data_IF_437964003972
#
_entry.id   IF_437964003972
#
_cell.length_a   1.000
_cell.length_b   1.000
_cell.length_c   1.000
_cell.angle_alpha   90.00
_cell.angle_beta   90.00
_cell.angle_gamma   90.00
#
_symmetry.space_group_name_H-M   'P 1'
#
loop_
_entity.id
_entity.type
_entity.pdbx_description
1 polymer ?
#
# COMPACT_ATOMS: atom_id res chain seq x y z
N UNK A 1 -7.70 18.12 13.87
CA UNK A 1 -8.99 18.12 14.11
C UNK A 1 -9.85 16.95 13.71
N UNK A 2 -10.59 16.69 14.90
CA UNK A 2 -10.87 15.06 15.08
C UNK A 2 -12.52 15.15 14.51
N UNK A 3 -12.57 14.48 13.06
CA UNK A 3 -13.17 13.89 12.43
C UNK A 3 -14.46 13.33 13.40
N UNK A 4 -15.47 14.22 13.33
CA UNK A 4 -16.69 13.46 14.29
C UNK A 4 -17.25 11.91 13.27
N UNK A 5 -17.10 10.58 14.48
CA UNK A 5 -17.78 9.29 12.79
C UNK A 5 -19.17 9.54 12.91
N UNK A 6 -19.40 9.66 11.51
CA UNK A 6 -20.81 9.37 11.09
C UNK A 6 -21.13 8.15 10.48
N UNK A 7 -22.01 7.30 11.03
CA UNK A 7 -22.12 5.82 10.82
C UNK A 7 -22.54 5.62 9.31
N UNK A 8 -22.94 6.59 9.07
CA UNK A 8 -23.21 6.46 7.68
C UNK A 8 -22.27 6.88 6.03
N UNK A 9 -21.06 7.00 6.49
CA UNK A 9 -20.14 6.95 5.81
C UNK A 9 -19.37 5.51 5.50
N UNK A 10 -20.08 4.79 5.15
CA UNK A 10 -19.67 3.32 4.76
C UNK A 10 -19.10 4.20 2.90
N UNK A 11 -17.97 3.37 3.27
CA UNK A 11 -16.69 3.94 2.09
C UNK A 11 -17.23 2.66 0.84
N UNK A 12 -18.52 3.19 0.00
CA UNK A 12 -19.27 2.26 -1.11
C UNK A 12 -18.09 2.22 -2.32
N UNK A 13 -18.13 1.02 -2.41
CA UNK A 13 -17.30 0.66 -4.13
C UNK A 13 -17.45 1.99 -5.01
N UNK A 14 -18.73 2.63 -5.21
CA UNK A 14 -18.97 3.29 -6.23
C UNK A 14 -17.90 4.67 -5.56
N UNK A 15 -17.18 4.95 -4.87
CA UNK A 15 -16.18 5.94 -4.11
C UNK A 15 -15.33 5.68 -4.88
N UNK A 16 -14.52 4.48 -4.28
CA UNK A 16 -13.75 3.87 -4.42
C UNK A 16 -13.11 3.61 -6.04
N UNK A 17 -14.17 3.60 -7.08
CA UNK A 17 -13.99 3.69 -8.58
C UNK A 17 -13.42 4.92 -8.94
N UNK A 18 -14.15 6.38 -8.61
CA UNK A 18 -13.74 7.28 -8.96
C UNK A 18 -12.88 7.53 -8.30
N UNK A 19 -12.06 7.50 -7.42
CA UNK A 19 -11.06 7.64 -6.85
C UNK A 19 -9.82 7.01 -7.57
N UNK A 20 -9.42 5.74 -7.93
CA UNK A 20 -9.08 4.76 -8.88
C UNK A 20 -8.42 5.66 -10.32
N UNK A 21 -10.10 6.12 -10.50
CA UNK A 21 -10.22 6.10 -12.16
C UNK A 21 -9.64 7.92 -12.01
N UNK A 22 -9.83 8.63 -11.23
CA UNK A 22 -8.81 10.03 -10.93
C UNK A 22 -7.37 10.16 -10.81
N UNK A 23 -7.06 8.81 -9.83
CA UNK A 23 -5.68 8.38 -9.86
C UNK A 23 -4.62 8.22 -11.04
N UNK A 24 -5.83 7.47 -12.29
CA UNK A 24 -5.48 7.21 -13.24
C UNK A 24 -4.58 8.13 -14.30
N UNK A 25 -6.05 9.14 -13.84
CA UNK A 25 -6.14 10.65 -15.35
C UNK A 25 -5.00 11.60 -14.38
N UNK A 26 -4.63 11.26 -13.50
CA UNK A 26 -3.69 12.37 -12.51
C UNK A 26 -2.86 11.67 -13.50
N UNK A 27 -2.43 10.34 -12.94
CA UNK A 27 -1.36 9.78 -13.54
C UNK A 27 -0.65 10.19 -14.75
N UNK A 28 -1.35 9.87 -16.26
CA UNK A 28 -1.87 10.05 -17.39
C UNK A 28 -1.30 11.82 -18.01
N UNK A 29 -2.30 12.81 -16.78
CA UNK A 29 -1.91 14.07 -16.77
C UNK A 29 -0.25 14.47 -16.26
N UNK A 30 0.22 14.13 -15.90
CA UNK A 30 1.70 13.81 -15.35
C UNK A 30 2.42 13.46 -16.31
N UNK A 31 2.25 12.02 -16.84
CA UNK A 31 2.99 11.80 -17.01
C UNK A 31 2.85 12.40 -19.03
N UNK A 32 2.40 12.84 -19.41
CA UNK A 32 2.08 13.87 -20.89
C UNK A 32 2.51 15.12 -20.71
N UNK A 33 2.87 15.66 -19.50
CA UNK A 33 3.39 16.77 -19.45
C UNK A 33 4.99 16.81 -19.47
N UNK A 34 5.12 15.55 -18.78
CA UNK A 34 6.68 15.73 -18.76
C UNK A 34 6.87 14.87 -19.79
N UNK A 35 6.91 14.31 -20.81
CA UNK A 35 7.02 13.46 -22.04
C UNK A 35 7.25 15.09 -22.96
N UNK A 36 8.57 14.47 -23.59
CA UNK A 36 9.38 15.06 -24.42
C UNK A 36 10.17 16.79 -24.19
N UNK A 37 10.46 16.93 -22.71
CA UNK A 37 10.91 18.61 -22.29
C UNK A 37 12.26 17.65 -21.84
N UNK A 38 13.44 18.55 -22.24
CA UNK A 38 14.82 18.30 -21.42
C UNK A 38 14.66 19.12 -19.75
N UNK A 39 15.60 18.22 -19.09
CA UNK A 39 15.23 17.96 -17.56
C UNK A 39 15.59 19.83 -17.42
N UNK A 40 16.53 20.57 -17.97
CA UNK A 40 17.33 21.94 -18.23
C UNK A 40 15.97 22.84 -18.67
N UNK A 41 14.83 22.68 -19.09
CA UNK A 41 13.94 23.26 -19.44
C UNK A 41 12.55 23.12 -18.24
N UNK A 42 12.42 21.87 -18.08
CA UNK A 42 11.51 21.89 -16.96
C UNK A 42 11.12 22.77 -15.48
N UNK A 43 10.24 23.74 -15.75
CA UNK A 43 9.53 24.78 -14.66
C UNK A 43 9.22 23.85 -13.98
N UNK A 44 9.43 23.55 -12.61
CA UNK A 44 8.52 23.27 -11.57
C UNK A 44 7.42 23.68 -11.56
N UNK A 45 5.99 22.48 -11.80
CA UNK A 45 4.36 22.02 -11.76
C UNK A 45 3.89 22.32 -10.10
N UNK A 46 3.57 23.44 -10.27
CA UNK A 46 2.21 23.24 -8.94
C UNK A 46 1.16 22.11 -9.56
N UNK A 47 1.11 20.96 -8.88
CA UNK A 47 0.83 20.25 -8.86
C UNK A 47 -0.97 20.14 -7.90
N UNK A 48 -1.94 20.87 -7.76
CA UNK A 48 -3.20 20.82 -6.99
C UNK A 48 -4.03 20.13 -7.08
N UNK A 49 -3.84 19.24 -5.75
CA UNK A 49 -4.92 17.95 -5.85
C UNK A 49 -6.11 18.92 -4.69
N UNK A 50 -7.09 18.54 -5.04
CA UNK A 50 -8.45 19.03 -3.78
C UNK A 50 -8.68 17.58 -3.12
N UNK A 51 -8.29 17.70 -2.10
CA UNK A 51 -8.00 16.26 -1.21
C UNK A 51 -9.32 16.29 -0.61
N UNK A 52 -10.08 17.35 -0.45
CA UNK A 52 -11.63 17.61 -0.26
C UNK A 52 -12.86 18.30 -0.52
N UNK A 53 -14.27 18.13 -0.23
CA UNK A 53 -15.48 18.95 -1.10
C UNK A 53 -15.94 20.11 -0.15
N UNK A 54 -14.92 20.48 0.78
CA UNK A 54 -15.37 21.48 1.09
C UNK A 54 -13.68 22.46 1.36
N UNK A 55 -14.34 24.00 0.79
CA UNK A 55 -13.02 24.69 1.81
C UNK A 55 -11.82 24.81 2.52
N UNK A 56 -11.16 24.57 1.64
CA UNK A 56 -9.60 24.54 2.18
C UNK A 56 -9.31 22.86 2.49
N UNK A 57 -9.14 22.46 1.41
CA UNK A 57 -9.17 20.81 0.95
C UNK A 57 -8.14 21.09 -0.12
N UNK A 58 -7.16 21.54 -0.33
CA UNK A 58 -6.47 21.95 -1.51
C UNK A 58 -4.45 21.86 -0.77
N UNK A 59 -4.60 20.41 -1.33
CA UNK A 59 -3.02 20.36 -1.39
C UNK A 59 -1.73 20.62 -2.42
N UNK A 60 -1.26 21.47 -2.24
CA UNK A 60 -0.10 21.83 -3.49
C UNK A 60 1.06 21.15 -3.46
N UNK A 61 1.63 20.72 -4.08
CA UNK A 61 2.91 19.42 -4.51
C UNK A 61 3.78 20.13 -5.72
N UNK A 62 4.97 20.48 -5.55
CA UNK A 62 5.28 21.41 -6.72
C UNK A 62 6.53 20.25 -7.04
N UNK A 63 5.84 19.33 -8.49
CA UNK A 63 6.42 18.24 -9.28
C UNK A 63 7.33 19.02 -10.12
N UNK A 64 8.78 17.91 -10.12
CA UNK A 64 10.17 17.96 -10.68
C UNK A 64 10.04 16.83 -11.98
N UNK A 65 10.52 16.95 -12.73
CA UNK A 65 11.28 16.27 -14.12
C UNK A 65 11.74 15.16 -13.20
N UNK A 66 12.61 15.10 -12.37
CA UNK A 66 13.67 14.46 -11.77
C UNK A 66 13.25 13.66 -10.61
N UNK A 67 12.23 14.03 -9.89
CA UNK A 67 11.48 13.72 -8.77
C UNK A 67 9.98 13.08 -9.05
N UNK A 68 9.26 13.07 -10.30
CA UNK A 68 7.77 12.13 -10.36
C UNK A 68 7.60 11.07 -10.57
N UNK A 69 8.77 10.48 -10.72
CA UNK A 69 9.19 8.99 -10.90
C UNK A 69 8.53 8.35 -9.26
N UNK A 70 9.15 8.92 -8.59
CA UNK A 70 8.94 8.48 -7.42
C UNK A 70 7.15 8.35 -7.06
N UNK A 71 6.70 9.89 -7.56
CA UNK A 71 4.99 9.83 -7.12
C UNK A 71 4.53 9.14 -8.22
N UNK A 72 4.71 8.68 -9.03
CA UNK A 72 4.21 8.23 -10.60
C UNK A 72 3.78 6.79 -9.60
N UNK A 73 4.87 5.95 -9.05
CA UNK A 73 5.18 4.61 -8.66
C UNK A 73 4.26 4.58 -7.65
N UNK A 74 4.27 5.87 -6.32
CA UNK A 74 3.06 5.51 -5.38
C UNK A 74 2.15 5.76 -6.08
N UNK A 75 1.79 6.40 -6.69
CA UNK A 75 0.34 6.44 -7.36
C UNK A 75 -0.38 5.51 -7.91
N UNK A 76 0.70 4.53 -8.56
CA UNK A 76 0.31 2.84 -9.43
C UNK A 76 -0.20 2.47 -8.56
N UNK A 77 0.40 2.10 -7.40
CA UNK A 77 0.01 1.40 -6.04
C UNK A 77 -0.95 1.87 -5.58
N UNK A 78 -1.17 2.85 -4.83
CA UNK A 78 -2.74 3.26 -4.65
C UNK A 78 -3.54 3.07 -5.61
N UNK A 79 -3.82 3.10 -7.01
CA UNK A 79 -4.44 3.04 -7.35
C UNK A 79 -4.63 1.25 -7.89
N UNK A 80 -3.93 0.59 -7.82
CA UNK A 80 -3.58 -1.03 -7.97
C UNK A 80 -4.58 -1.71 -6.86
N UNK A 81 -4.45 -0.70 -5.67
CA UNK A 81 -5.01 -1.33 -4.66
C UNK A 81 -6.34 -0.62 -4.45
N UNK A 82 -6.73 0.48 -4.70
CA UNK A 82 -8.19 0.86 -4.67
C UNK A 82 -8.92 0.53 -5.49
N UNK A 83 -8.53 -0.33 -7.16
CA UNK A 83 -9.33 -0.91 -7.60
C UNK A 83 -9.36 -2.63 -7.37
N UNK A 84 -8.68 -2.91 -6.69
CA UNK A 84 -8.77 -4.15 -6.01
C UNK A 84 -9.82 -4.66 -4.99
N UNK A 85 -10.05 -3.47 -4.18
CA UNK A 85 -10.70 -3.48 -2.94
C UNK A 85 -11.70 -3.16 -3.81
N UNK A 86 -12.09 -1.83 -4.54
CA UNK A 86 -13.32 -2.39 -5.31
C UNK A 86 -14.20 -2.81 -5.70
N UNK A 87 -13.22 -4.06 -6.63
CA UNK A 87 -13.68 -5.05 -7.53
C UNK A 87 -13.90 -6.68 -6.38
N UNK A 88 -13.07 -6.50 -5.55
CA UNK A 88 -13.74 -7.53 -4.21
C UNK A 88 -15.05 -7.17 -3.75
N UNK A 89 -15.33 -5.95 -3.17
CA UNK A 89 -16.90 -4.96 -2.54
C UNK A 89 -18.01 -5.34 -3.87
N UNK A 90 -17.74 -5.36 -5.17
CA UNK A 90 -18.79 -5.53 -6.04
C UNK A 90 -19.15 -7.21 -6.06
N UNK A 91 -18.18 -8.26 -6.09
CA UNK A 91 -17.86 -9.30 -6.30
C UNK A 91 -18.52 -10.20 -5.11
N UNK A 92 -18.31 -9.82 -4.01
CA UNK A 92 -18.34 -10.58 -2.91
C UNK A 92 -19.75 -9.94 -1.88
N UNK A 93 -20.33 -11.02 -1.74
CA UNK A 93 -21.76 -10.42 -0.49
C UNK A 93 -21.11 -10.26 0.91
N UNK A 94 -21.80 -9.59 1.83
CA UNK A 94 -21.36 -9.41 3.19
C UNK A 94 -22.48 -9.55 3.94
N UNK A 95 -23.37 -10.22 3.91
CA UNK A 95 -24.84 -10.86 4.65
C UNK A 95 -24.35 -11.17 5.52
N UNK A 96 -24.22 -12.78 5.87
CA UNK A 96 -23.90 -13.23 6.63
C UNK A 96 -22.21 -13.23 6.98
N UNK A 97 -22.01 -13.94 8.40
CA UNK A 97 -20.90 -14.15 9.17
C UNK A 97 -20.15 -14.80 8.49
N UNK A 98 -20.14 -16.08 7.61
CA UNK A 98 -19.28 -16.83 6.84
C UNK A 98 -18.59 -15.71 5.59
N UNK A 99 -19.85 -15.05 5.08
CA UNK A 99 -19.21 -13.83 3.88
C UNK A 99 -18.65 -13.01 4.60
N UNK A 100 -18.43 -12.27 6.00
CA UNK A 100 -18.17 -11.16 6.36
C UNK A 100 -16.59 -11.91 6.59
N UNK A 101 -16.54 -12.83 6.84
CA UNK A 101 -15.12 -13.58 7.39
C UNK A 101 -14.40 -13.96 5.97
N UNK A 102 -15.07 -14.41 4.84
CA UNK A 102 -14.48 -14.57 4.03
C UNK A 102 -13.92 -12.93 3.10
N UNK A 103 -14.76 -12.33 2.94
CA UNK A 103 -14.35 -11.08 2.59
C UNK A 103 -12.72 -10.26 3.36
N UNK A 104 -13.27 -10.93 4.86
CA UNK A 104 -12.00 -9.59 6.08
C UNK A 104 -10.93 -10.64 5.23
N UNK A 105 -10.89 -11.74 4.68
CA UNK A 105 -9.92 -12.72 4.42
C UNK A 105 -9.16 -12.55 3.38
N UNK A 106 -10.27 -12.16 2.48
CA UNK A 106 -9.84 -11.47 1.04
C UNK A 106 -9.44 -10.41 0.60
N UNK A 107 -10.02 -8.88 1.70
CA UNK A 107 -9.77 -7.49 1.74
C UNK A 107 -7.94 -8.15 2.10
N UNK A 108 -7.49 -8.98 3.51
CA UNK A 108 -6.67 -9.08 3.62
C UNK A 108 -5.04 -9.52 2.69
N UNK A 109 -5.39 -10.60 1.50
CA UNK A 109 -5.07 -11.03 0.37
C UNK A 109 -4.80 -9.54 -0.29
N UNK A 110 -5.77 -9.07 -0.33
CA UNK A 110 -5.49 -8.09 -1.95
C UNK A 110 -4.45 -7.16 -1.15
N UNK A 111 -4.57 -6.71 0.28
CA UNK A 111 -3.52 -5.79 0.44
C UNK A 111 -2.11 -6.38 1.02
N UNK A 112 -2.24 -7.60 0.99
CA UNK A 112 -0.65 -8.54 0.99
C UNK A 112 -0.07 -8.22 -0.97
N UNK A 113 -0.78 -8.87 -1.70
CA UNK A 113 -0.57 -8.63 -2.93
C UNK A 113 -0.50 -7.11 -3.46
N UNK A 114 -0.75 -5.91 -3.04
CA UNK A 114 0.00 -4.94 -2.94
C UNK A 114 1.21 -4.53 -2.55
N UNK A 115 1.36 -4.97 -1.18
CA UNK A 115 2.48 -5.42 -0.55
C UNK A 115 3.83 -5.71 -1.01
N UNK A 116 3.37 -6.95 -1.67
CA UNK A 116 4.01 -7.88 -2.35
C UNK A 116 4.72 -7.28 -3.60
N UNK A 117 3.67 -6.22 -4.60
CA UNK A 117 3.69 -5.50 -5.80
C UNK A 117 4.98 -4.80 -5.57
N UNK A 118 4.83 -4.17 -4.28
CA UNK A 118 5.61 -2.91 -3.99
C UNK A 118 7.19 -3.09 -3.53
N UNK A 119 7.47 -4.71 -2.76
CA UNK A 119 8.85 -5.31 -2.46
C UNK A 119 9.24 -5.64 -3.54
N UNK A 120 8.34 -6.36 -4.51
CA UNK A 120 8.99 -6.76 -5.88
C UNK A 120 9.30 -5.79 -6.92
N UNK A 121 9.12 -4.17 -7.13
CA UNK A 121 9.14 -3.12 -7.49
C UNK A 121 10.46 -2.61 -6.43
N UNK A 122 10.87 -3.16 -5.59
CA UNK A 122 11.41 -2.42 -4.86
C UNK A 122 13.20 -3.61 -5.40
N UNK A 123 12.63 -4.22 -5.10
CA UNK A 123 14.04 -5.51 -5.97
C UNK A 123 14.43 -5.08 -7.56
N UNK A 124 13.16 -4.79 -8.16
CA UNK A 124 13.68 -4.24 -9.31
C UNK A 124 14.72 -3.01 -9.77
N UNK A 125 13.98 -2.20 -8.36
CA UNK A 125 15.21 -0.95 -8.57
C UNK A 125 16.67 -1.12 -8.06
N UNK A 126 17.16 -2.04 -7.31
CA UNK A 126 18.36 -2.37 -7.16
C UNK A 126 19.40 -3.52 -8.32
N UNK A 127 18.77 -3.83 -9.72
CA UNK A 127 19.10 -4.16 -10.77
C UNK A 127 20.12 -3.39 -11.55
N UNK A 128 21.17 -3.76 -11.86
CA UNK A 128 22.47 -3.18 -12.26
C UNK A 128 22.47 -2.29 -13.61
N UNK A 129 21.77 -1.96 -14.21
CA UNK A 129 21.32 -0.93 -15.63
C UNK A 129 21.34 0.15 -15.38
N UNK A 130 21.56 0.79 -14.05
CA UNK A 130 21.35 1.80 -13.78
C UNK A 130 22.50 2.22 -12.58
N UNK A 131 23.38 1.87 -12.31
CA UNK A 131 24.47 1.86 -11.00
C UNK A 131 25.16 3.44 -11.86
N UNK A 132 24.87 4.50 -12.24
CA UNK A 132 25.19 5.49 -12.73
C UNK A 132 25.28 6.53 -11.85
N UNK A 133 26.08 6.99 -10.90
CA UNK A 133 26.13 7.86 -9.84
C UNK A 133 25.06 9.10 -9.81
N UNK A 134 24.79 9.60 -11.01
CA UNK A 134 23.74 10.80 -11.34
C UNK A 134 22.18 10.51 -10.91
N UNK A 135 21.69 9.07 -11.00
CA UNK A 135 20.40 8.71 -10.93
C UNK A 135 20.13 8.15 -9.02
N UNK A 136 21.27 8.04 -8.55
CA UNK A 136 21.47 7.38 -6.89
C UNK A 136 19.89 8.05 -6.26
N UNK A 137 19.99 9.18 -5.98
CA UNK A 137 19.44 10.44 -5.68
C UNK A 137 17.89 9.88 -5.67
N UNK A 138 17.71 10.00 -6.79
CA UNK A 138 16.01 9.80 -7.59
C UNK A 138 15.85 8.60 -7.44
N UNK A 139 16.58 7.23 -7.25
CA UNK A 139 16.11 5.93 -6.96
C UNK A 139 15.92 6.05 -5.40
N UNK A 140 17.11 6.69 -4.37
CA UNK A 140 16.56 6.42 -2.86
C UNK A 140 15.34 7.16 -3.02
N UNK A 141 14.91 8.50 -3.30
CA UNK A 141 13.86 8.50 -3.22
C UNK A 141 12.35 8.10 -3.67
N UNK A 142 12.53 7.20 -4.52
CA UNK A 142 11.70 6.53 -5.22
C UNK A 142 11.28 4.90 -4.17
N UNK A 143 12.58 4.48 -3.38
CA UNK A 143 12.28 3.56 -2.49
C UNK A 143 11.88 4.24 -0.85
N UNK A 144 11.87 5.04 -0.44
CA UNK A 144 11.37 6.08 0.38
C UNK A 144 10.06 6.32 0.08
N UNK A 145 9.50 6.60 -1.13
CA UNK A 145 7.94 6.87 -1.03
C UNK A 145 7.69 5.64 -1.28
N UNK A 146 8.32 4.52 -1.55
CA UNK A 146 7.13 3.14 -1.75
C UNK A 146 7.13 2.37 -0.24
N UNK A 147 8.50 2.88 0.32
CA UNK A 147 8.58 2.21 1.47
C UNK A 147 7.70 3.07 2.83
N UNK A 148 7.31 4.69 2.33
CA UNK A 148 6.35 4.94 2.96
C UNK A 148 4.80 4.33 2.51
N UNK A 149 4.68 3.79 1.14
CA UNK A 149 3.22 3.72 1.03
C UNK A 149 3.09 2.17 1.53
N UNK A 150 3.98 1.41 2.15
CA UNK A 150 4.11 0.53 2.74
C UNK A 150 3.45 0.50 4.09
N UNK A 151 3.96 1.30 5.43
CA UNK A 151 3.72 1.83 6.35
C UNK A 151 2.51 2.37 6.23
N UNK A 152 1.46 3.23 5.06
CA UNK A 152 0.28 3.71 5.08
C UNK A 152 -0.60 2.33 4.72
N UNK A 153 0.07 1.34 3.64
CA UNK A 153 -1.09 0.23 3.46
C UNK A 153 -1.08 -0.71 4.95
N UNK A 154 -0.21 -0.79 5.16
CA UNK A 154 -0.27 -1.32 6.94
C UNK A 154 -0.75 -0.68 7.56
N UNK A 155 -0.77 1.13 8.05
CA UNK A 155 -1.92 1.65 8.41
C UNK A 155 -3.47 1.93 8.45
N UNK A 156 -3.74 1.63 6.74
CA UNK A 156 -4.90 1.69 6.81
C UNK A 156 -5.44 0.32 6.37
N UNK A 157 -5.04 -0.75 6.43
CA UNK A 157 -5.72 -2.36 6.05
C UNK A 157 -6.69 -1.62 7.37
N UNK A 158 -7.78 -2.00 7.41
CA UNK A 158 -9.02 -1.78 8.04
C UNK A 158 -9.94 -2.98 8.01
N UNK A 159 -10.42 -3.93 8.64
CA UNK A 159 -12.18 -4.28 8.37
C UNK A 159 -12.82 -4.10 9.25
N UNK A 160 -14.09 -3.60 9.69
CA UNK A 160 -14.64 -2.95 10.33
C UNK A 160 -14.05 -2.35 11.51
N UNK A 161 -13.16 -1.38 10.99
CA UNK A 161 -13.02 -0.36 12.16
C UNK A 161 -11.21 -1.36 13.16
N UNK A 162 -11.19 -2.76 12.88
CA UNK A 162 -10.50 -3.47 13.04
C UNK A 162 -8.74 -3.40 12.18
N UNK A 163 -7.62 -2.90 12.98
CA UNK A 163 -6.00 -2.76 12.19
C UNK A 163 -5.72 -3.73 11.97
N UNK A 164 -5.30 -4.53 10.88
CA UNK A 164 -5.24 -5.82 10.10
C UNK A 164 -3.55 -5.92 10.40
N UNK A 165 -2.72 -5.21 10.07
CA UNK A 165 -1.20 -5.48 10.02
C UNK A 165 -0.40 -4.88 11.22
N UNK A 166 -1.29 -4.05 12.31
CA UNK A 166 -0.29 -3.59 13.55
C UNK A 166 -0.06 -4.18 14.20
N UNK A 167 -0.15 -5.61 14.55
CA UNK A 167 0.10 -6.49 15.15
C UNK A 167 -0.99 -6.97 16.02
N UNK A 168 -2.08 -6.00 16.39
CA UNK A 168 -3.44 -6.59 17.03
C UNK A 168 -3.62 -8.23 16.71
N UNK A 169 -4.04 -8.90 16.06
CA UNK A 169 -3.82 -10.24 15.32
C UNK A 169 -2.78 -11.22 15.46
N UNK A 170 -1.53 -10.35 16.05
CA UNK A 170 -0.41 -11.44 15.43
C UNK A 170 -0.27 -12.54 16.46
N UNK A 171 0.47 -13.67 16.23
CA UNK A 171 0.56 -14.91 17.31
C UNK A 171 1.07 -14.47 18.62
N UNK A 172 1.79 -13.34 18.60
CA UNK A 172 2.35 -13.05 20.04
C UNK A 172 1.64 -12.36 20.37
N UNK A 173 0.30 -11.73 20.64
CA UNK A 173 -0.85 -10.03 20.49
C UNK A 173 -0.91 -10.70 22.26
N UNK A 174 -0.90 -9.29 22.96
CA UNK A 174 -1.85 -9.47 24.17
C UNK A 174 -2.72 -8.63 24.17
N UNK A 175 -3.16 -8.21 22.93
CA UNK A 175 -4.15 -7.07 22.46
C UNK A 175 -4.99 -7.42 22.29
N UNK A 176 -5.85 -8.39 21.37
CA UNK A 176 -6.63 -8.93 20.59
C UNK A 176 -6.62 -10.29 20.30
N UNK A 177 -7.98 -10.95 20.07
CA UNK A 177 -7.34 -12.58 19.19
C UNK A 177 -8.35 -12.28 17.86
N UNK A 178 -8.53 -12.94 17.03
CA UNK A 178 -9.36 -12.77 15.87
C UNK A 178 -10.14 -14.42 15.83
N UNK A 179 -11.28 -14.70 16.21
CA UNK A 179 -11.83 -16.04 15.74
C UNK A 179 -13.03 -16.29 14.65
N UNK A 180 -12.95 -17.25 14.53
CA UNK A 180 -13.75 -17.90 12.77
C UNK A 180 -14.29 -18.70 13.14
N UNK A 181 -15.92 -18.66 12.63
CA UNK A 181 -16.57 -19.80 13.04
C UNK A 181 -16.54 -20.82 11.61
N UNK A 182 -17.05 -21.91 11.83
CA UNK A 182 -16.92 -22.81 10.32
C UNK A 182 -18.36 -23.21 10.59
N UNK A 183 -19.07 -23.38 9.14
CA UNK A 183 -20.30 -24.01 9.03
C UNK A 183 -20.22 -25.14 10.00
N UNK A 184 -19.78 -26.11 10.59
CA UNK A 184 -20.01 -27.08 11.26
C UNK A 184 -20.21 -26.60 12.57
N UNK A 185 -20.01 -25.19 12.79
CA UNK A 185 -20.71 -24.56 14.18
C UNK A 185 -18.92 -24.81 15.23
N UNK A 186 -17.64 -25.35 14.68
CA UNK A 186 -16.45 -24.83 15.07
C UNK A 186 -16.26 -23.81 15.19
N UNK A 187 -15.47 -23.20 16.33
CA UNK A 187 -14.53 -22.11 16.57
C UNK A 187 -13.22 -22.07 16.12
N UNK A 188 -12.15 -21.15 15.18
CA UNK A 188 -11.15 -21.65 14.99
C UNK A 188 -10.57 -20.74 15.27
N UNK A 189 -9.06 -20.12 15.45
CA UNK A 189 -8.62 -18.89 15.25
C UNK A 189 -7.45 -18.42 14.59
N UNK A 190 -7.88 -17.20 14.21
CA UNK A 190 -6.87 -16.83 12.82
C UNK A 190 -6.03 -15.63 13.35
N UNK A 191 -4.66 -15.73 12.65
CA UNK A 191 -3.47 -15.21 13.05
C UNK A 191 -3.06 -14.09 11.73
N UNK A 192 -2.88 -12.69 11.74
CA UNK A 192 -2.61 -11.80 11.12
C UNK A 192 -1.49 -11.19 11.46
N UNK A 193 0.26 -11.62 10.75
CA UNK A 193 1.28 -11.07 11.25
C UNK A 193 1.27 -9.44 10.75
N UNK A 194 2.22 -8.44 11.67
CA UNK A 194 2.53 -7.25 11.61
C UNK A 194 2.99 -6.94 10.04
N UNK A 195 2.56 -6.06 9.15
CA UNK A 195 3.32 -6.15 8.14
C UNK A 195 3.77 -4.58 7.70
N UNK A 196 4.23 -3.68 8.71
CA UNK A 196 4.75 -2.22 9.42
C UNK A 196 5.90 -2.77 7.99
N UNK A 197 6.66 -1.22 7.41
CA UNK A 197 8.07 -1.47 6.94
C UNK A 197 9.37 -1.91 7.78
N UNK A 198 9.02 -1.48 9.01
CA UNK A 198 10.06 -2.12 10.25
C UNK A 198 9.72 -3.62 10.46
N UNK A 199 8.73 -3.96 10.50
CA UNK A 199 8.38 -5.46 10.78
C UNK A 199 8.72 -6.48 9.68
N UNK A 200 9.15 -5.53 8.07
CA UNK A 200 9.53 -6.27 7.18
C UNK A 200 11.01 -6.27 6.87
N UNK A 201 11.38 -5.30 7.79
CA UNK A 201 12.66 -4.76 8.14
C UNK A 201 13.53 -4.16 6.59
N UNK A 202 12.62 -3.21 5.92
CA UNK A 202 12.36 -2.34 4.85
C UNK A 202 13.07 -0.45 5.59
N UNK A 203 12.79 -0.38 7.40
CA UNK A 203 13.43 0.39 8.07
C UNK A 203 14.24 -0.42 8.90
N UNK A 204 15.18 0.44 9.18
CA UNK A 204 16.03 0.37 10.49
C UNK A 204 15.47 0.86 11.97
N UNK A 205 16.20 0.23 13.12
CA UNK A 205 15.57 0.97 14.52
C UNK A 205 15.49 2.29 14.42
N UNK A 206 15.99 2.83 13.75
CA UNK A 206 15.77 3.98 14.13
C UNK A 206 14.50 5.07 12.98
N UNK A 207 13.70 4.00 12.28
CA UNK A 207 13.18 4.29 11.46
C UNK A 207 13.94 5.01 9.68
N UNK A 208 15.18 4.70 9.63
CA UNK A 208 15.86 5.26 8.67
C UNK A 208 15.21 4.17 7.54
N UNK A 209 15.35 4.70 6.22
CA UNK A 209 14.90 3.82 5.20
C UNK A 209 16.15 3.08 4.61
N UNK A 210 15.78 1.84 4.04
CA UNK A 210 17.18 0.98 3.81
C UNK A 210 17.70 2.26 2.59
N UNK A 211 19.00 2.07 1.84
CA UNK A 211 19.74 2.69 1.12
C UNK A 211 19.88 1.82 0.20
N UNK A 212 20.08 1.93 -0.68
CA UNK A 212 21.14 1.31 -2.49
C UNK A 212 22.24 1.87 -2.44
N UNK A 213 22.91 1.93 -1.34
CA UNK A 213 24.32 2.53 -1.29
C UNK A 213 25.38 1.24 -0.67
N UNK A 214 24.35 0.22 -0.46
CA UNK A 214 24.87 -0.94 -0.19
C UNK A 214 23.93 -2.04 -1.18
N UNK A 215 23.77 -2.23 -2.11
CA UNK A 215 23.07 -2.94 -3.06
C UNK A 215 22.90 -4.44 -2.41
N UNK A 216 23.89 -5.30 -2.05
CA UNK A 216 23.75 -6.34 -1.70
C UNK A 216 22.92 -6.86 0.03
N UNK A 217 22.96 -6.01 1.14
CA UNK A 217 22.43 -6.23 1.66
C UNK A 217 20.99 -5.31 1.60
N UNK A 218 20.66 -4.57 0.52
CA UNK A 218 19.42 -4.02 0.41
C UNK A 218 18.70 -4.97 -0.41
N UNK A 219 19.24 -5.64 -1.07
CA UNK A 219 18.71 -6.88 -1.91
C UNK A 219 18.04 -8.05 -1.08
N UNK A 220 18.79 -8.18 -0.24
CA UNK A 220 18.37 -9.64 0.79
C UNK A 220 17.56 -9.51 1.81
N UNK A 221 17.53 -7.87 2.14
CA UNK A 221 16.41 -7.61 3.18
C UNK A 221 15.26 -7.07 2.58
N UNK A 222 15.03 -7.19 1.07
CA UNK A 222 13.94 -6.54 0.27
C UNK A 222 13.56 -8.06 -0.02
N UNK A 223 14.39 -9.33 0.05
CA UNK A 223 14.01 -10.58 -0.47
C UNK A 223 13.32 -11.01 0.81
N UNK A 224 13.74 -11.00 2.08
CA UNK A 224 13.13 -11.47 3.23
C UNK A 224 11.88 -11.17 3.14
N UNK A 225 11.55 -9.74 3.47
CA UNK A 225 10.51 -9.12 3.18
C UNK A 225 9.55 -9.54 2.33
N UNK A 226 9.68 -10.17 1.06
CA UNK A 226 8.94 -11.20 0.02
C UNK A 226 8.65 -12.32 0.40
N UNK A 227 9.69 -12.75 0.97
CA UNK A 227 9.17 -13.95 1.34
C UNK A 227 8.07 -13.91 2.70
N UNK A 228 8.46 -13.30 3.29
CA UNK A 228 7.25 -13.03 4.61
C UNK A 228 6.18 -12.97 4.40
N UNK A 229 5.93 -11.78 3.12
CA UNK A 229 4.46 -11.61 2.33
C UNK A 229 4.01 -12.48 1.33
N UNK A 230 4.57 -13.38 1.32
CA UNK A 230 3.92 -15.02 0.38
C UNK A 230 3.83 -15.88 1.81
N UNK A 231 4.49 -15.84 2.53
CA UNK A 231 4.06 -17.00 3.54
C UNK A 231 2.97 -16.49 4.24
N UNK A 232 2.51 -15.49 4.77
CA UNK A 232 1.48 -14.70 4.96
C UNK A 232 0.05 -14.53 4.12
N UNK A 233 0.53 -14.30 3.10
CA UNK A 233 -0.59 -14.54 2.32
C UNK A 233 -1.10 -16.24 1.99
N UNK A 234 0.38 -17.10 2.25
CA UNK A 234 -0.57 -18.41 1.78
C UNK A 234 -1.03 -18.94 3.28
N UNK A 235 -0.51 -18.44 4.24
CA UNK A 235 -1.54 -19.03 5.51
C UNK A 235 -2.84 -18.26 5.76
N UNK A 236 -2.99 -16.79 5.10
CA UNK A 236 -4.88 -16.33 4.91
C UNK A 236 -5.26 -16.82 3.42
N UNK A 237 -4.96 -17.41 2.34
CA UNK A 237 -5.36 -18.14 1.43
C UNK A 237 -5.77 -19.47 2.14
N UNK A 238 -4.97 -19.81 2.95
CA UNK A 238 -5.58 -21.48 3.76
C UNK A 238 -6.49 -21.38 4.67
N UNK A 239 -6.97 -20.54 4.94
CA UNK A 239 -8.21 -19.67 5.72
C UNK A 239 -9.38 -20.07 5.22
N UNK A 240 -9.67 -19.86 3.96
CA UNK A 240 -10.45 -19.99 2.80
C UNK A 240 -11.38 -21.40 2.24
N UNK A 241 -10.06 -22.31 2.96
CA UNK A 241 -10.12 -23.93 2.51
C UNK A 241 -10.44 -24.74 4.03
#
# INVERSE_FOLDING_TARGET
MKIKYDPNLIFGSKRESLFGKHILKARSLIRKYFAGKRSKDSKKVKLNVLTSIRRGGLLQTKLEKETYHSIDSRLKFISITATALERLHLIQPIQTTFQKQKFLIHQTIVYLDTLLAISEHLLALSTNEHRKKQFRWEKQREVEELVDEVDRIASTAEFNQMTLFLGDFAKSSRTASMWFLKESGEVFQVYIATMTSKSLGLTDFKNEVITLSSPIEYENKVKLAIERIKEERKQMATVLE
#
